data_IF_861540294606
#
_entry.id   IF_861540294606
#
_cell.length_a   1.000
_cell.length_b   1.000
_cell.length_c   1.000
_cell.angle_alpha   90.00
_cell.angle_beta   90.00
_cell.angle_gamma   90.00
#
_symmetry.space_group_name_H-M   'P 1'
#
loop_
_entity.id
_entity.type
_entity.pdbx_description
1 polymer ?
#
# COMPACT_ATOMS: atom_id res chain seq x y z
N UNK A 1 -34.17 -3.97 4.20
CA UNK A 1 -33.38 -3.25 5.31
C UNK A 1 -31.89 -2.62 5.04
N UNK A 2 -31.18 -1.74 5.01
CA UNK A 2 -30.04 -1.14 4.51
C UNK A 2 -28.93 -1.67 5.73
N UNK A 3 -27.34 -1.69 5.62
CA UNK A 3 -26.14 -1.68 6.49
C UNK A 3 -25.46 -0.47 5.97
N UNK A 4 -24.49 -0.39 7.14
CA UNK A 4 -23.85 0.49 7.40
C UNK A 4 -22.71 -0.14 7.42
N UNK A 5 -21.20 0.58 7.13
CA UNK A 5 -20.05 -0.13 7.79
C UNK A 5 -19.10 1.05 7.65
N UNK A 6 -18.10 1.13 8.48
CA UNK A 6 -17.15 1.79 8.78
C UNK A 6 -15.30 1.34 8.82
N UNK A 7 -14.62 1.82 8.06
CA UNK A 7 -13.26 1.19 7.53
C UNK A 7 -12.45 2.21 8.55
N UNK A 8 -12.08 1.40 9.96
CA UNK A 8 -10.92 1.77 10.78
C UNK A 8 -9.52 1.99 10.10
N UNK A 9 -9.34 2.82 9.57
CA UNK A 9 -7.81 2.86 8.75
C UNK A 9 -6.92 3.10 9.57
N UNK A 10 -7.19 4.07 10.61
CA UNK A 10 -5.91 4.46 11.56
C UNK A 10 -6.22 3.54 12.83
N UNK A 11 -7.11 3.66 13.60
CA UNK A 11 -7.27 3.38 14.94
C UNK A 11 -7.21 1.54 14.34
N UNK A 12 -7.14 0.79 13.68
CA UNK A 12 -7.23 -0.69 13.63
C UNK A 12 -6.94 -0.95 12.00
N UNK A 13 -5.33 -0.90 11.89
CA UNK A 13 -4.59 -0.89 10.68
C UNK A 13 -4.45 -2.52 10.33
N UNK A 14 -4.71 -2.55 8.87
CA UNK A 14 -4.90 -3.76 8.32
C UNK A 14 -3.70 -4.15 7.39
N UNK A 15 -2.39 -3.35 7.55
CA UNK A 15 -1.64 -4.19 6.42
C UNK A 15 -1.00 -5.11 6.38
N UNK A 16 -1.08 -6.21 7.44
CA UNK A 16 -0.40 -7.55 7.85
C UNK A 16 -2.17 -8.27 6.66
N UNK A 17 -2.97 -7.79 6.44
CA UNK A 17 -3.88 -8.51 5.76
C UNK A 17 -4.13 -8.47 4.45
N UNK A 18 -3.21 -6.67 4.20
CA UNK A 18 -3.19 -6.18 3.01
C UNK A 18 -2.30 -7.23 1.99
N UNK A 19 -3.41 -7.75 1.15
CA UNK A 19 -2.97 -8.02 -0.46
C UNK A 19 -2.70 -7.69 -1.94
N UNK A 20 -2.97 -6.07 -1.75
CA UNK A 20 -2.52 -5.43 -3.01
C UNK A 20 -1.14 -4.95 -3.41
N UNK A 21 -1.27 -5.33 -4.75
CA UNK A 21 0.03 -4.06 -5.79
C UNK A 21 -0.95 -3.45 -6.38
N UNK A 22 -0.32 -2.39 -6.91
CA UNK A 22 -0.65 -1.21 -7.38
C UNK A 22 0.65 -0.49 -9.05
N UNK A 23 -0.25 0.03 -9.58
CA UNK A 23 0.61 0.35 -10.87
C UNK A 23 -0.32 2.19 -10.58
N UNK A 24 1.39 2.46 -11.19
CA UNK A 24 0.70 4.26 -11.54
C UNK A 24 0.31 4.81 -12.70
N UNK A 25 0.49 5.74 -13.02
CA UNK A 25 -0.38 6.17 -14.48
C UNK A 25 0.95 6.47 -15.21
N UNK A 26 2.22 6.95 -14.53
CA UNK A 26 3.30 6.70 -15.03
C UNK A 26 4.33 4.99 -15.61
N UNK A 27 3.24 4.20 -14.80
CA UNK A 27 3.80 2.67 -15.13
C UNK A 27 4.96 2.03 -14.09
N UNK A 28 4.70 2.59 -12.83
CA UNK A 28 5.25 1.88 -11.86
C UNK A 28 4.68 1.07 -10.79
N UNK A 29 4.95 -0.18 -10.42
CA UNK A 29 4.85 -0.90 -9.91
C UNK A 29 4.96 -0.44 -8.43
N UNK A 30 4.01 -0.19 -7.38
CA UNK A 30 4.09 -0.07 -6.22
C UNK A 30 3.40 -1.02 -5.12
N UNK A 31 3.63 -1.46 -3.94
CA UNK A 31 3.58 -2.45 -2.88
C UNK A 31 2.46 -2.03 -1.59
N UNK A 32 2.34 -0.09 -1.71
CA UNK A 32 1.70 0.16 -1.04
C UNK A 32 0.98 1.20 -1.36
N UNK A 33 0.06 2.17 -0.62
CA UNK A 33 -0.34 3.31 -0.92
C UNK A 33 0.70 4.35 -0.51
N UNK A 34 1.57 3.95 0.45
CA UNK A 34 2.12 4.98 0.92
C UNK A 34 3.51 5.02 0.43
N UNK A 35 4.05 4.16 -0.56
CA UNK A 35 5.22 4.09 -0.62
C UNK A 35 6.31 5.39 -1.61
N UNK A 36 7.39 5.36 -0.96
CA UNK A 36 8.00 6.63 -1.71
C UNK A 36 8.43 6.06 -2.89
N UNK A 37 8.72 5.01 -3.81
CA UNK A 37 9.77 4.49 -4.30
C UNK A 37 8.83 3.63 -4.93
N UNK A 38 8.76 3.39 -6.18
CA UNK A 38 8.07 2.14 -7.38
C UNK A 38 8.57 1.97 -8.21
N UNK A 39 8.65 0.60 -8.47
CA UNK A 39 9.57 -0.15 -9.71
C UNK A 39 9.00 -0.05 -10.84
N UNK A 40 9.55 0.69 -12.14
CA UNK A 40 9.65 0.91 -13.63
C UNK A 40 9.34 -0.35 -14.49
N UNK A 41 8.26 -0.72 -14.01
CA UNK A 41 7.30 -1.89 -14.13
C UNK A 41 7.49 -1.30 -15.87
N UNK A 42 6.77 -0.40 -16.78
CA UNK A 42 6.71 0.23 -18.23
C UNK A 42 8.11 -0.13 -18.99
N UNK A 43 8.91 0.04 -17.96
CA UNK A 43 10.48 0.15 -18.90
C UNK A 43 10.76 -1.49 -19.36
N UNK A 44 10.78 -2.42 -18.23
CA UNK A 44 10.59 -4.01 -18.64
C UNK A 44 9.75 -4.49 -20.18
N UNK A 45 8.50 -3.68 -19.60
CA UNK A 45 7.43 -4.10 -20.90
C UNK A 45 7.82 -4.05 -22.05
N UNK A 46 8.64 -2.56 -22.28
CA UNK A 46 8.83 -2.01 -23.32
C UNK A 46 10.59 -2.10 -23.61
N UNK A 47 11.11 -3.37 -22.52
CA UNK A 47 12.45 -3.68 -23.68
C UNK A 47 11.96 -5.20 -24.21
N UNK A 48 10.72 -5.20 -24.66
CA UNK A 48 10.65 -6.75 -25.23
C UNK A 48 10.84 -8.32 -24.44
N UNK A 49 11.10 -7.74 -23.19
CA UNK A 49 10.68 -9.03 -22.32
C UNK A 49 9.41 -9.69 -21.96
N UNK A 50 10.30 -11.33 -22.09
CA UNK A 50 9.00 -12.46 -22.00
C UNK A 50 7.83 -12.02 -21.19
N UNK A 51 6.95 -12.69 -21.06
CA UNK A 51 6.18 -12.95 -20.09
C UNK A 51 6.73 -13.59 -18.73
N UNK A 52 7.58 -14.67 -18.73
CA UNK A 52 8.46 -15.12 -17.48
C UNK A 52 8.93 -14.46 -16.72
N UNK A 53 9.98 -13.34 -17.82
CA UNK A 53 10.74 -12.16 -17.29
C UNK A 53 10.08 -11.41 -16.26
N UNK A 54 8.91 -10.56 -16.54
CA UNK A 54 8.03 -9.82 -16.40
C UNK A 54 7.17 -10.32 -14.81
N UNK A 55 6.56 -11.80 -15.03
CA UNK A 55 6.48 -12.49 -13.68
C UNK A 55 7.75 -12.44 -12.47
N UNK A 56 8.72 -12.72 -12.87
CA UNK A 56 10.04 -13.43 -12.47
C UNK A 56 9.80 -11.99 -11.44
N UNK A 57 9.59 -10.30 -12.64
CA UNK A 57 10.10 -9.16 -11.45
C UNK A 57 9.08 -9.16 -10.88
N UNK A 58 8.06 -9.14 -11.48
CA UNK A 58 6.97 -8.87 -10.21
C UNK A 58 6.82 -10.20 -8.76
N UNK A 59 7.26 -11.16 -9.09
CA UNK A 59 7.32 -11.72 -7.74
C UNK A 59 8.79 -12.04 -7.07
N UNK A 60 9.86 -11.05 -7.72
CA UNK A 60 10.27 -10.91 -7.00
C UNK A 60 10.46 -9.40 -6.08
N UNK A 61 9.52 -8.35 -6.62
CA UNK A 61 9.17 -7.22 -5.69
C UNK A 61 8.05 -7.86 -4.75
N UNK A 62 7.46 -8.10 -5.17
CA UNK A 62 6.25 -8.89 -4.60
C UNK A 62 6.90 -9.84 -2.93
N UNK A 63 7.89 -10.13 -3.33
CA UNK A 63 8.06 -11.29 -1.95
C UNK A 63 9.52 -10.76 -0.85
N UNK A 64 9.64 -9.87 -1.48
CA UNK A 64 10.65 -8.69 -0.67
C UNK A 64 9.65 -7.28 -0.22
N UNK A 65 8.69 -7.25 -0.45
CA UNK A 65 7.21 -6.06 0.20
C UNK A 65 7.17 -6.71 2.03
N UNK A 66 7.56 -5.55 2.41
CA UNK A 66 7.63 -5.26 4.21
C UNK A 66 7.29 -3.81 4.07
N UNK A 67 6.01 -3.59 3.01
CA UNK A 67 5.13 -2.67 3.46
C UNK A 67 4.14 -2.39 4.26
N UNK A 68 4.26 -1.94 5.57
CA UNK A 68 2.99 -1.65 6.74
C UNK A 68 2.64 -0.34 7.12
N UNK A 69 2.58 0.98 6.29
CA UNK A 69 2.25 2.39 6.65
C UNK A 69 1.79 2.65 7.86
N UNK A 70 0.53 2.07 7.77
CA UNK A 70 -0.26 2.42 8.58
C UNK A 70 -0.23 1.81 10.00
N UNK A 71 0.24 0.54 10.11
CA UNK A 71 1.03 -0.05 11.44
C UNK A 71 1.81 0.54 11.79
N UNK A 72 2.65 1.41 10.89
CA UNK A 72 4.12 1.67 11.53
C UNK A 72 4.10 3.11 12.19
N UNK A 73 2.84 3.82 11.43
CA UNK A 73 2.54 5.33 11.62
C UNK A 73 2.06 4.76 13.25
N UNK A 74 1.36 3.93 13.08
CA UNK A 74 0.31 3.82 14.50
C UNK A 74 0.82 3.30 15.52
N UNK A 75 2.33 2.62 15.69
CA UNK A 75 3.54 2.26 16.66
C UNK A 75 3.77 3.76 17.09
N UNK A 76 4.53 4.64 16.22
CA UNK A 76 5.30 5.56 16.02
C UNK A 76 4.49 6.63 16.84
N UNK A 77 3.19 6.77 16.60
CA UNK A 77 1.99 7.55 16.95
C UNK A 77 1.43 7.38 18.28
N UNK A 78 1.33 5.93 18.34
CA UNK A 78 0.74 5.15 19.51
C UNK A 78 0.37 6.02 20.55
N UNK A 79 0.95 6.68 21.48
CA UNK A 79 1.22 7.03 22.92
C UNK A 79 1.06 8.51 23.21
N UNK A 80 1.07 9.25 21.38
CA UNK A 80 0.68 10.70 21.22
C UNK A 80 -0.82 10.64 21.65
N UNK A 81 -1.62 11.71 22.84
CA UNK A 81 -3.17 11.87 22.90
C UNK A 81 -3.37 12.58 21.58
N UNK A 82 -4.00 12.17 20.55
CA UNK A 82 -4.73 12.65 19.68
C UNK A 82 -5.95 13.57 19.64
N UNK A 83 -6.17 14.62 19.06
CA UNK A 83 -7.75 15.04 19.19
C UNK A 83 -8.42 14.32 18.03
N UNK A 84 -9.81 13.94 18.61
CA UNK A 84 -10.40 13.40 17.59
C UNK A 84 -10.93 14.38 16.72
N UNK A 85 -10.91 13.71 15.47
CA UNK A 85 -11.60 13.92 14.01
C UNK A 85 -13.12 14.45 14.37
N UNK A 86 -13.76 14.22 15.23
CA UNK A 86 -15.45 14.27 15.40
C UNK A 86 -15.23 15.41 16.73
N UNK A 87 -14.31 15.83 17.41
CA UNK A 87 -13.93 17.03 18.22
C UNK A 87 -13.94 18.23 17.27
N UNK A 88 -13.24 18.47 16.39
CA UNK A 88 -12.86 19.44 15.01
C UNK A 88 -13.94 19.51 14.13
N UNK A 89 -14.74 18.64 13.91
CA UNK A 89 -15.44 19.04 12.90
C UNK A 89 -15.08 18.18 11.61
N UNK A 90 -14.12 17.10 11.72
CA UNK A 90 -14.49 15.96 10.53
C UNK A 90 -12.98 16.34 9.80
#
# INVERSE_FOLDING_TARGET
AGEIGVIASVTQPFCGDCTRARISADGKLYTCLFALRGHDLRAILRSGAGDTEVEDTIRAVWERRTDRYSELRTQETGRLRKVEMSYIGG
#
